data_IF_232980844711
#
_entry.id   IF_232980844711
#
_cell.length_a   1.000
_cell.length_b   1.000
_cell.length_c   1.000
_cell.angle_alpha   90.00
_cell.angle_beta   90.00
_cell.angle_gamma   90.00
#
_symmetry.space_group_name_H-M   'P 1'
#
loop_
_entity.id
_entity.type
_entity.pdbx_description
1 polymer ?
#
# COMPACT_ATOMS: atom_id res chain seq x y z
N UNK A 1 -31.70 -4.73 -10.34
CA UNK A 1 -30.29 -3.91 -10.75
C UNK A 1 -30.81 -2.68 -9.65
N UNK A 2 -29.68 -3.03 -8.55
CA UNK A 2 -29.25 -1.02 -7.68
C UNK A 2 -28.29 -1.89 -7.05
N UNK A 3 -27.32 -1.42 -7.02
CA UNK A 3 -26.64 -0.68 -6.00
C UNK A 3 -25.66 -0.74 -5.17
N UNK A 4 -25.35 -1.71 -4.86
CA UNK A 4 -24.30 -2.36 -3.71
C UNK A 4 -22.95 -2.15 -4.60
N UNK A 5 -22.60 -0.96 -5.38
CA UNK A 5 -21.34 -0.28 -5.71
C UNK A 5 -20.34 -0.83 -4.41
N UNK A 6 -19.89 -2.08 -4.44
CA UNK A 6 -18.62 -2.11 -3.53
C UNK A 6 -17.79 -0.99 -3.76
N UNK A 7 -17.60 0.23 -2.48
CA UNK A 7 -16.49 0.70 -2.95
C UNK A 7 -15.75 0.86 -2.09
N UNK A 8 -14.55 -0.47 -2.68
CA UNK A 8 -13.88 -0.78 -1.66
C UNK A 8 -12.59 0.42 -1.93
N UNK A 9 -12.83 1.33 -0.57
CA UNK A 9 -12.11 2.43 -0.22
C UNK A 9 -10.93 1.62 0.35
N UNK A 10 -9.87 1.17 -0.55
CA UNK A 10 -8.38 1.25 0.23
C UNK A 10 -8.13 2.29 0.90
N UNK A 11 -8.41 1.95 1.99
CA UNK A 11 -7.65 3.18 3.10
C UNK A 11 -6.28 3.02 2.97
N UNK A 12 -5.55 3.97 2.45
CA UNK A 12 -4.14 3.95 2.38
C UNK A 12 -3.97 4.24 4.42
N UNK A 13 -2.60 3.39 4.68
CA UNK A 13 -1.87 3.58 5.87
C UNK A 13 -1.98 5.09 6.42
N UNK A 14 -2.33 5.66 7.69
CA UNK A 14 -2.05 7.21 8.24
C UNK A 14 -1.22 6.75 8.88
N UNK A 15 -0.33 5.69 8.75
CA UNK A 15 0.50 5.89 10.09
C UNK A 15 1.95 5.44 9.05
N UNK A 16 3.03 5.95 9.82
CA UNK A 16 4.78 5.44 8.90
C UNK A 16 5.53 4.46 9.52
N UNK A 17 4.70 3.44 10.21
CA UNK A 17 5.54 2.22 10.62
C UNK A 17 5.35 1.52 9.01
N UNK A 18 6.62 0.79 8.91
CA UNK A 18 7.24 0.02 8.05
C UNK A 18 6.23 -1.81 7.56
N UNK A 19 5.91 -1.95 9.03
CA UNK A 19 4.56 -3.14 8.95
C UNK A 19 3.26 -2.77 8.56
N UNK A 20 2.86 -1.71 8.82
CA UNK A 20 1.16 -1.07 7.81
C UNK A 20 1.54 -0.93 6.64
N UNK A 21 2.22 -0.90 6.21
CA UNK A 21 2.58 -0.11 5.23
C UNK A 21 2.72 -1.76 4.02
N UNK A 22 3.50 -2.75 4.64
CA UNK A 22 3.65 -4.18 4.31
C UNK A 22 2.67 -4.93 4.26
N UNK A 23 1.40 -4.76 5.26
CA UNK A 23 0.39 -5.53 4.94
C UNK A 23 -0.75 -5.01 4.25
N UNK A 24 -0.47 -3.85 3.79
CA UNK A 24 -1.59 -2.85 2.94
C UNK A 24 -0.96 -3.15 1.54
N UNK A 25 0.30 -3.06 1.48
CA UNK A 25 0.83 -3.58 0.08
C UNK A 25 0.37 -5.50 0.01
N UNK A 26 0.65 -6.15 0.75
CA UNK A 26 -0.18 -7.66 0.80
C UNK A 26 -1.35 -7.60 0.28
N UNK A 27 -2.07 -7.05 0.58
CA UNK A 27 -3.46 -6.79 0.41
C UNK A 27 -3.82 -6.40 -1.02
N UNK A 28 -3.09 -5.16 -1.08
CA UNK A 28 -3.43 -4.66 -2.86
C UNK A 28 -2.85 -5.62 -3.86
N UNK A 29 -1.74 -6.67 -3.39
CA UNK A 29 -1.47 -7.64 -4.58
C UNK A 29 -2.55 -9.03 -4.67
N UNK A 30 -2.90 -9.14 -3.66
CA UNK A 30 -4.12 -10.49 -3.62
C UNK A 30 -4.97 -9.56 -4.42
N UNK A 31 -5.70 -8.41 -4.35
CA UNK A 31 -6.41 -7.69 -4.96
C UNK A 31 -6.28 -7.56 -6.36
N UNK A 32 -5.22 -7.61 -7.01
CA UNK A 32 -4.71 -7.07 -8.16
C UNK A 32 -4.83 -8.59 -8.64
N UNK A 33 -3.82 -9.30 -8.05
CA UNK A 33 -4.30 -10.97 -8.72
C UNK A 33 -5.52 -11.37 -9.07
N UNK A 34 -6.21 -10.61 -8.30
CA UNK A 34 -8.01 -11.62 -8.27
C UNK A 34 -8.76 -10.51 -9.29
N UNK A 35 -8.67 -9.23 -9.41
CA UNK A 35 -8.43 -8.30 -10.11
C UNK A 35 -7.87 -7.68 -11.65
N UNK A 36 -7.11 -8.19 -12.13
CA UNK A 36 -5.80 -7.42 -13.03
C UNK A 36 -6.49 -6.47 -13.64
N UNK A 37 -7.51 -6.12 -14.02
CA UNK A 37 -7.95 -5.63 -14.89
C UNK A 37 -8.57 -3.73 -14.11
N UNK A 38 -8.80 -4.07 -12.56
CA UNK A 38 -8.69 -2.73 -12.23
C UNK A 38 -7.57 -2.04 -11.61
N UNK A 39 -7.68 -1.28 -12.99
CA UNK A 39 -6.97 -0.27 -12.59
C UNK A 39 -6.43 0.34 -11.55
N UNK A 40 -7.41 1.33 -10.57
CA UNK A 40 -7.33 1.62 -9.44
C UNK A 40 -6.57 0.55 -7.99
N UNK A 41 -7.20 -0.44 -8.63
CA UNK A 41 -6.06 -1.46 -7.51
C UNK A 41 -4.61 -1.54 -8.05
N UNK A 42 -4.10 -1.32 -9.16
CA UNK A 42 -2.47 -1.56 -9.42
C UNK A 42 -2.19 0.00 -9.19
N UNK A 43 -3.37 1.24 -9.33
CA UNK A 43 -2.67 2.51 -9.08
C UNK A 43 -2.04 2.69 -7.29
N UNK A 44 -2.64 1.73 -6.57
CA UNK A 44 -2.69 1.90 -5.36
C UNK A 44 -1.86 1.20 -5.03
N UNK A 45 -1.95 0.11 -5.27
CA UNK A 45 -0.77 -1.18 -5.06
C UNK A 45 0.78 -0.56 -5.65
N UNK A 46 1.20 -0.05 -6.49
CA UNK A 46 2.33 0.83 -7.13
C UNK A 46 2.55 2.21 -6.10
N UNK A 47 1.64 3.43 -5.26
CA UNK A 47 1.48 3.95 -4.69
C UNK A 47 1.92 3.80 -3.43
N UNK A 48 1.81 2.68 -2.79
CA UNK A 48 1.37 1.70 -1.83
C UNK A 48 3.41 1.24 -1.43
N UNK A 49 3.58 0.50 -2.77
CA UNK A 49 5.12 0.35 -2.62
C UNK A 49 5.75 1.18 -2.86
N UNK A 50 5.67 2.44 -3.57
CA UNK A 50 6.53 3.61 -3.41
C UNK A 50 6.54 4.37 -1.96
N UNK A 51 5.42 4.09 -1.27
CA UNK A 51 5.51 5.28 -0.06
C UNK A 51 6.55 4.23 1.18
N UNK A 52 6.16 2.59 0.91
CA UNK A 52 7.05 1.54 1.38
C UNK A 52 8.36 1.69 1.40
N UNK A 53 8.78 1.85 -0.18
CA UNK A 53 10.23 2.09 -0.08
C UNK A 53 10.87 3.31 0.38
N UNK A 54 10.18 4.67 0.31
CA UNK A 54 10.36 5.65 0.86
C UNK A 54 10.63 5.48 2.49
N UNK A 55 9.49 4.79 3.52
CA UNK A 55 9.37 4.85 4.29
C UNK A 55 10.82 3.75 5.06
N UNK A 56 11.43 2.93 4.45
CA UNK A 56 12.46 2.31 4.46
C UNK A 56 13.92 2.64 4.36
N UNK A 57 14.17 3.66 3.30
CA UNK A 57 14.75 4.48 2.89
C UNK A 57 15.02 5.21 4.35
N UNK A 58 13.87 6.23 4.66
CA UNK A 58 14.09 6.94 5.73
C UNK A 58 14.54 6.33 7.11
N UNK A 59 14.04 4.71 7.51
CA UNK A 59 14.16 4.18 8.47
C UNK A 59 15.88 3.93 8.45
N UNK A 60 16.50 3.32 7.50
CA UNK A 60 17.97 2.98 7.21
C UNK A 60 19.25 4.27 7.53
N UNK A 61 18.44 5.44 6.73
CA UNK A 61 19.14 6.72 7.18
C UNK A 61 18.96 7.14 8.40
N UNK A 62 17.94 6.98 9.56
CA UNK A 62 18.12 6.88 10.64
C UNK A 62 18.88 5.94 11.65
N UNK A 63 18.75 5.15 11.26
CA UNK A 63 19.51 4.10 12.36
C UNK A 63 20.76 4.04 11.37
N UNK A 64 21.42 4.29 10.61
CA UNK A 64 22.96 5.26 9.99
C UNK A 64 23.66 6.01 10.87
N UNK A 65 22.62 7.23 11.18
CA UNK A 65 22.95 8.19 11.83
C UNK A 65 22.91 7.80 13.39
N UNK A 66 22.41 7.18 13.83
CA UNK A 66 22.26 6.70 15.33
C UNK A 66 23.58 5.54 15.56
N UNK A 67 24.29 4.89 14.82
CA UNK A 67 25.14 4.20 15.04
C UNK A 67 26.80 5.10 15.16
#
# INVERSE_FOLDING_TARGET
MSDEYMRYIYEEPGSLRVSDWEAFCQTMREEVERHPDRRDAVEALQSAEKTLKQIRGLWAETEARAA
#
